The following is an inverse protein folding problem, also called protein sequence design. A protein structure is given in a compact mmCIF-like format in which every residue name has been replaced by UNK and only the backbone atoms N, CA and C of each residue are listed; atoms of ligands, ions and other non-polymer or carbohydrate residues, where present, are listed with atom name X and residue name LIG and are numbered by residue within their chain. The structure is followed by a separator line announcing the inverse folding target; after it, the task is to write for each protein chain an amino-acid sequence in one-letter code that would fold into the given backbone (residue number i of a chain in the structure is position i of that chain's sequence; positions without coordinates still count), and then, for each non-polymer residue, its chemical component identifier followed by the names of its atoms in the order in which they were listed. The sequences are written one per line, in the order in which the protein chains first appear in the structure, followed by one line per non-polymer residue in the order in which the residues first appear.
data_IF_576670501630
#
_entry.id   IF_576670501630
#
_cell.length_a   1.000
_cell.length_b   1.000
_cell.length_c   1.000
_cell.angle_alpha   90.00
_cell.angle_beta   90.00
_cell.angle_gamma   90.00
#
_symmetry.space_group_name_H-M   'P 1'
#
loop_
_entity.id
_entity.type
_entity.pdbx_description
1 polymer ?
#
# COMPACT_ATOMS: atom_id res chain seq x y z
N UNK A 1 21.76 23.80 16.99
CA UNK A 1 20.89 23.37 15.83
C UNK A 1 19.85 23.51 16.58
N UNK A 2 18.10 23.85 16.58
CA UNK A 2 17.28 22.66 16.49
C UNK A 2 17.21 21.71 15.75
N UNK A 3 16.02 20.57 16.71
CA UNK A 3 15.43 19.35 16.08
C UNK A 3 15.13 19.62 15.03
N UNK A 4 14.21 20.77 14.30
CA UNK A 4 13.54 20.61 13.48
C UNK A 4 14.46 20.99 12.08
N UNK A 5 15.51 21.86 12.54
CA UNK A 5 16.34 22.32 11.28
C UNK A 5 17.57 21.47 10.63
N UNK A 6 17.13 20.14 11.71
CA UNK A 6 18.16 18.92 11.45
C UNK A 6 17.13 17.92 10.65
N UNK A 7 16.08 18.03 10.87
CA UNK A 7 14.71 17.45 10.37
C UNK A 7 14.85 17.64 9.22
N UNK A 8 14.85 18.83 8.51
CA UNK A 8 14.36 19.82 7.37
C UNK A 8 15.89 19.19 6.63
N UNK A 9 16.95 19.44 7.21
CA UNK A 9 18.44 18.81 6.32
C UNK A 9 18.05 17.58 5.85
N UNK A 10 17.75 16.12 6.72
CA UNK A 10 17.80 15.56 6.33
C UNK A 10 16.47 14.48 5.34
N UNK A 11 15.28 15.96 5.48
CA UNK A 11 14.25 15.28 4.25
C UNK A 11 15.08 16.17 2.89
N UNK A 12 15.71 16.94 2.93
CA UNK A 12 16.37 17.47 1.89
C UNK A 12 17.23 16.92 1.00
N UNK A 13 18.21 16.47 1.54
CA UNK A 13 19.23 15.21 1.23
C UNK A 13 18.81 14.16 1.04
N UNK A 14 17.72 13.44 1.45
CA UNK A 14 17.26 12.52 1.18
C UNK A 14 16.20 12.69 -0.05
N UNK A 15 15.65 13.77 -0.50
CA UNK A 15 14.83 14.03 -1.78
C UNK A 15 15.85 14.43 -2.93
N UNK A 16 17.10 14.60 -2.84
CA UNK A 16 18.22 14.79 -3.65
C UNK A 16 19.13 13.28 -3.90
N UNK A 17 18.71 12.35 -3.36
CA UNK A 17 19.55 10.83 -3.32
C UNK A 17 19.12 10.25 -4.22
N UNK A 18 19.78 9.46 -4.98
CA UNK A 18 19.68 8.47 -6.17
C UNK A 18 20.25 7.06 -5.80
N UNK A 19 20.29 6.82 -4.43
CA UNK A 19 21.19 5.93 -3.74
C UNK A 19 19.84 4.71 -3.25
N UNK A 20 19.41 3.72 -3.72
CA UNK A 20 18.45 3.25 -3.62
C UNK A 20 18.29 2.58 -1.99
N UNK A 21 19.91 2.03 -2.22
CA UNK A 21 20.49 0.92 -1.15
C UNK A 21 20.47 2.27 0.29
N UNK A 22 20.58 3.16 0.30
CA UNK A 22 20.28 4.29 1.14
C UNK A 22 18.75 4.56 1.55
N UNK A 23 18.22 4.56 0.90
CA UNK A 23 16.62 4.82 0.89
C UNK A 23 16.11 3.52 1.40
N UNK A 24 16.43 2.40 0.88
CA UNK A 24 15.87 1.11 1.72
C UNK A 24 16.30 1.11 3.18
N UNK A 25 17.41 1.38 3.64
CA UNK A 25 17.76 1.09 5.08
C UNK A 25 17.23 2.54 5.93
N UNK A 26 16.57 3.63 4.99
CA UNK A 26 15.92 4.77 5.71
C UNK A 26 14.48 4.22 6.18
N UNK A 27 13.84 3.89 4.88
CA UNK A 27 12.59 3.33 5.14
C UNK A 27 12.24 1.66 6.33
N UNK A 28 13.28 1.06 6.35
CA UNK A 28 13.32 -0.07 7.04
C UNK A 28 13.82 0.65 8.84
N UNK A 29 14.06 1.93 8.49
CA UNK A 29 14.30 2.46 10.19
C UNK A 29 12.87 2.68 10.67
N UNK A 30 12.16 2.99 9.99
CA UNK A 30 10.74 3.53 9.92
C UNK A 30 9.56 2.59 9.70
N UNK A 31 10.04 1.38 9.48
CA UNK A 31 9.53 0.01 9.71
C UNK A 31 9.70 -0.41 10.75
N UNK A 32 10.69 -0.60 11.33
CA UNK A 32 11.30 -1.30 13.14
C UNK A 32 10.49 -0.40 13.76
N UNK A 33 10.63 1.11 13.75
CA UNK A 33 9.71 1.31 14.99
C UNK A 33 8.47 1.70 14.41
N UNK A 34 7.79 1.13 13.71
CA UNK A 34 6.17 0.48 13.61
C UNK A 34 5.54 -0.24 13.56
N UNK A 35 6.34 -1.18 14.54
CA UNK A 35 5.79 -2.40 15.15
C UNK A 35 4.19 -2.59 15.81
N UNK A 36 3.89 -1.71 15.54
CA UNK A 36 1.93 -1.38 15.69
C UNK A 36 1.74 -0.97 14.05
N UNK A 37 0.90 -1.89 13.35
CA UNK A 37 0.20 -1.38 12.50
C UNK A 37 0.67 -1.28 11.21
N UNK A 38 0.69 -2.23 10.11
CA UNK A 38 0.80 -2.19 8.62
C UNK A 38 -0.67 -1.25 8.14
N UNK A 39 -0.72 -0.29 8.34
CA UNK A 39 -1.77 0.46 8.24
C UNK A 39 -2.10 0.57 6.27
N UNK A 40 -0.90 0.31 5.73
CA UNK A 40 -0.96 0.21 4.42
C UNK A 40 -0.82 -1.18 3.32
N UNK A 41 -0.64 -2.06 4.55
CA UNK A 41 -0.78 -3.54 4.43
C UNK A 41 -2.17 -4.39 4.43
N UNK A 42 -2.54 -5.20 2.93
CA UNK A 42 -3.79 -6.14 2.95
C UNK A 42 -3.37 -6.61 3.83
N UNK A 43 -4.37 -6.57 5.11
CA UNK A 43 -4.60 -7.46 6.23
C UNK A 43 -4.95 -9.23 5.49
N UNK A 44 -4.54 -10.16 5.93
CA UNK A 44 -4.56 -11.60 5.98
C UNK A 44 -5.96 -11.72 5.29
N UNK A 45 -7.19 -11.14 6.25
CA UNK A 45 -8.32 -10.75 5.50
C UNK A 45 -8.48 -10.58 4.14
N UNK A 46 -8.05 -9.33 4.15
CA UNK A 46 -8.21 -9.07 2.46
C UNK A 46 -7.75 -9.83 1.76
N UNK A 47 -6.22 -10.82 1.95
CA UNK A 47 -5.77 -11.77 1.10
C UNK A 47 -6.65 -13.01 0.75
N UNK A 48 -7.52 -13.44 2.39
CA UNK A 48 -8.52 -14.44 1.78
C UNK A 48 -9.89 -13.85 1.23
N UNK A 49 -10.11 -12.75 0.52
CA UNK A 49 -11.55 -12.24 -0.26
C UNK A 49 -10.98 -12.40 -1.39
N UNK A 50 -9.69 -12.04 -1.76
CA UNK A 50 -9.53 -11.98 -2.95
C UNK A 50 -9.09 -13.64 -3.29
N UNK A 51 -8.27 -14.31 -2.86
CA UNK A 51 -8.18 -15.85 -2.82
C UNK A 51 -9.37 -16.84 -3.22
N UNK A 52 -10.25 -16.23 -2.29
CA UNK A 52 -11.69 -16.92 -2.32
C UNK A 52 -12.54 -16.62 -3.60
N UNK A 53 -12.31 -15.65 -4.19
CA UNK A 53 -12.99 -14.64 -5.31
C UNK A 53 -12.16 -15.56 -6.65
N UNK A 54 -10.44 -15.64 -6.40
CA UNK A 54 -9.95 -16.23 -7.65
C UNK A 54 -10.42 -17.80 -7.40
N UNK A 55 -10.65 -18.31 -6.58
CA UNK A 55 -11.08 -19.94 -6.67
C UNK A 55 -11.98 -20.02 -7.38
N UNK A 56 -13.30 -19.67 -7.13
CA UNK A 56 -14.71 -19.54 -7.38
C UNK A 56 -14.81 -18.86 -9.44
N UNK A 57 -13.63 -17.52 -9.68
CA UNK A 57 -13.57 -18.03 -10.70
C UNK A 57 -13.26 -19.43 -11.62
N UNK A 58 -12.00 -19.73 -10.85
CA UNK A 58 -11.50 -20.65 -11.44
C UNK A 58 -12.69 -21.84 -11.74
N UNK A 59 -13.41 -22.59 -10.61
CA UNK A 59 -14.41 -23.13 -10.93
C UNK A 59 -15.79 -22.70 -11.71
N UNK A 60 -15.81 -21.69 -12.33
CA UNK A 60 -16.84 -21.14 -13.42
C UNK A 60 -17.90 -20.21 -12.27
N UNK A 61 -17.78 -20.14 -11.15
CA UNK A 61 -18.84 -19.95 -10.43
C UNK A 61 -18.69 -18.12 -10.04
N UNK A 62 -17.80 -17.53 -10.38
CA UNK A 62 -17.47 -16.35 -10.56
C UNK A 62 -18.18 -15.49 -11.34
N UNK A 63 -19.17 -14.76 -10.68
CA UNK A 63 -19.81 -13.48 -11.35
C UNK A 63 -19.15 -12.20 -11.64
N UNK A 64 -19.21 -11.94 -12.94
CA UNK A 64 -18.41 -11.17 -13.70
C UNK A 64 -19.12 -9.54 -13.77
N UNK A 65 -19.21 -8.79 -13.02
CA UNK A 65 -19.69 -7.61 -13.00
C UNK A 65 -18.88 -6.89 -14.16
N UNK A 66 -19.48 -6.28 -15.19
CA UNK A 66 -19.15 -5.49 -16.35
C UNK A 66 -19.16 -4.37 -16.21
N UNK A 67 -18.51 -3.40 -16.41
CA UNK A 67 -18.52 -1.98 -16.12
C UNK A 67 -20.14 -1.28 -16.61
N UNK A 68 -20.99 -1.94 -17.68
CA UNK A 68 -21.84 -1.56 -18.19
C UNK A 68 -23.19 -2.00 -17.19
N UNK A 69 -22.89 -2.35 -16.18
CA UNK A 69 -24.13 -2.93 -15.39
C UNK A 69 -24.18 -1.60 -14.24
N UNK A 70 -23.34 -0.59 -14.21
CA UNK A 70 -24.03 0.11 -13.40
C UNK A 70 -24.21 1.78 -13.71
N UNK A 71 -24.87 1.73 -15.33
CA UNK A 71 -25.88 2.61 -15.80
C UNK A 71 -26.98 2.62 -15.60
N UNK A 72 -27.57 2.13 -14.45
CA UNK A 72 -28.97 2.18 -14.34
C UNK A 72 -29.60 3.32 -13.82
N UNK A 73 -30.39 4.42 -14.97
CA UNK A 73 -31.85 4.84 -14.59
C UNK A 73 -31.52 5.50 -13.30
N UNK A 74 -31.49 7.10 -14.17
CA UNK A 74 -32.37 8.63 -13.52
C UNK A 74 -33.45 8.74 -14.81
N UNK A 75 -34.90 8.09 -14.67
CA UNK A 75 -36.39 8.94 -14.92
C UNK A 75 -37.20 8.20 -14.00
#
# INVERSE_FOLDING_TARGET
MSTETLKLQLIERLLHTEDEGLLKQVAQLFRSSKDEVDEDGLTDEHYNIVKERYEEYKRGEGKSYTWEDRSGGRA
#
